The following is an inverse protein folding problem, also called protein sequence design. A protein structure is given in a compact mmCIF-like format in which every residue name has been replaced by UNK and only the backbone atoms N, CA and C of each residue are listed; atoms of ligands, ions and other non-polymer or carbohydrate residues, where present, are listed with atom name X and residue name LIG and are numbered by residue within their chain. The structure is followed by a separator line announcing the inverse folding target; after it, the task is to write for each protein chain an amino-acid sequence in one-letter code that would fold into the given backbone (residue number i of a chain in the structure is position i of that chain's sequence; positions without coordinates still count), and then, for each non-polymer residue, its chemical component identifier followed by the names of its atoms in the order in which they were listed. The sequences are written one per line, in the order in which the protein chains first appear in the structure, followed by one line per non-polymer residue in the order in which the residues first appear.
data_IF_095208464824
#
_entry.id   IF_095208464824
#
_cell.length_a   1.000
_cell.length_b   1.000
_cell.length_c   1.000
_cell.angle_alpha   90.00
_cell.angle_beta   90.00
_cell.angle_gamma   90.00
#
_symmetry.space_group_name_H-M   'P 1'
#
loop_
_entity.id
_entity.type
_entity.pdbx_description
1 polymer ?
#
# COMPACT_ATOMS: atom_id res chain seq x y z
N UNK A 1 -40.74 -5.76 14.71
CA UNK A 1 -40.68 -4.99 15.83
C UNK A 1 -41.01 -4.80 17.52
N UNK A 2 -42.36 -5.77 17.56
CA UNK A 2 -43.40 -5.59 18.94
C UNK A 2 -42.48 -6.68 19.55
N UNK A 3 -41.81 -8.11 18.86
CA UNK A 3 -41.30 -9.01 19.38
C UNK A 3 -39.91 -8.41 20.11
N UNK A 4 -39.73 -7.17 19.42
CA UNK A 4 -38.31 -6.63 19.80
C UNK A 4 -38.26 -6.06 21.08
N UNK A 5 -39.57 -5.27 21.46
CA UNK A 5 -39.61 -4.59 22.21
C UNK A 5 -40.61 -5.33 23.58
N UNK A 6 -41.22 -6.75 23.52
CA UNK A 6 -41.42 -7.89 24.05
C UNK A 6 -40.08 -8.45 24.94
N UNK A 7 -39.33 -8.63 23.85
CA UNK A 7 -38.08 -9.24 24.38
C UNK A 7 -36.52 -8.63 25.48
N UNK A 8 -37.04 -7.07 25.04
CA UNK A 8 -36.09 -5.97 25.85
C UNK A 8 -37.23 -5.69 26.71
N UNK A 9 -38.39 -6.21 27.02
CA UNK A 9 -39.14 -5.70 28.53
C UNK A 9 -38.89 -3.92 28.26
N UNK A 10 -39.39 -3.18 27.00
CA UNK A 10 -39.65 -2.38 26.65
C UNK A 10 -40.80 -2.06 27.61
N UNK A 11 -40.94 -0.47 28.16
CA UNK A 11 -42.08 -0.28 29.02
C UNK A 11 -43.45 0.36 27.49
N UNK A 12 -44.77 -0.20 28.10
CA UNK A 12 -45.62 0.21 27.07
C UNK A 12 -45.92 1.40 26.74
N UNK A 13 -45.41 2.19 26.89
CA UNK A 13 -45.02 4.14 26.40
C UNK A 13 -44.47 3.75 25.34
N UNK A 14 -43.48 3.31 25.13
CA UNK A 14 -42.78 3.19 23.77
C UNK A 14 -43.90 2.28 22.53
N UNK A 15 -44.29 2.78 21.89
CA UNK A 15 -44.42 2.09 20.50
C UNK A 15 -43.56 2.13 19.25
N UNK A 16 -44.40 1.22 18.28
CA UNK A 16 -42.85 1.27 17.44
C UNK A 16 -42.82 2.42 16.57
N UNK A 17 -43.97 3.22 16.17
CA UNK A 17 -44.41 3.99 15.73
C UNK A 17 -43.09 5.74 16.53
N UNK A 18 -43.35 5.45 17.37
CA UNK A 18 -41.82 6.50 18.49
C UNK A 18 -40.48 6.11 18.04
N UNK A 19 -39.94 5.34 17.55
CA UNK A 19 -38.80 4.91 17.18
C UNK A 19 -38.49 5.76 15.68
N UNK A 20 -39.50 5.66 14.90
CA UNK A 20 -39.58 6.44 13.30
C UNK A 20 -39.34 7.81 13.17
N UNK A 21 -40.25 8.36 14.58
CA UNK A 21 -40.10 9.34 14.88
C UNK A 21 -39.12 10.58 15.63
N UNK A 22 -37.86 9.47 15.82
CA UNK A 22 -36.30 10.17 16.52
C UNK A 22 -35.57 10.45 15.46
N UNK A 23 -34.97 11.77 15.48
CA UNK A 23 -34.20 12.50 14.62
C UNK A 23 -33.34 11.34 14.75
N UNK A 24 -32.50 10.56 15.62
CA UNK A 24 -31.49 9.92 15.11
C UNK A 24 -31.54 8.81 14.05
N UNK A 25 -33.10 8.13 14.57
CA UNK A 25 -33.58 7.05 13.57
C UNK A 25 -33.31 7.18 12.09
N UNK A 26 -34.05 8.20 11.94
CA UNK A 26 -33.86 9.29 10.49
C UNK A 26 -32.65 8.78 10.03
N UNK A 27 -32.14 9.91 10.84
CA UNK A 27 -30.26 9.99 10.34
C UNK A 27 -29.55 8.30 10.02
N UNK A 28 -29.85 7.54 10.86
CA UNK A 28 -29.53 5.93 10.79
C UNK A 28 -29.98 5.58 9.98
N UNK A 29 -31.16 5.33 9.14
CA UNK A 29 -31.72 4.63 8.50
C UNK A 29 -31.01 5.65 6.85
N UNK A 30 -31.03 6.66 6.97
CA UNK A 30 -30.55 7.65 5.74
C UNK A 30 -29.32 6.76 5.75
N UNK A 31 -28.07 7.11 6.26
CA UNK A 31 -27.20 6.59 6.61
C UNK A 31 -27.16 4.93 5.78
N UNK A 32 -27.85 4.34 6.22
CA UNK A 32 -27.90 2.50 5.99
C UNK A 32 -28.80 2.16 4.31
N UNK A 33 -29.38 3.70 3.95
CA UNK A 33 -29.63 3.55 2.51
C UNK A 33 -28.87 4.10 1.81
N UNK A 34 -27.88 4.98 2.11
CA UNK A 34 -26.69 5.81 1.25
C UNK A 34 -25.84 4.44 1.47
N UNK A 35 -25.35 3.96 2.35
CA UNK A 35 -24.52 2.63 2.06
C UNK A 35 -24.90 1.65 1.70
N UNK A 36 -25.91 1.03 1.70
CA UNK A 36 -26.58 0.04 0.26
C UNK A 36 -26.03 0.26 -0.54
N UNK A 37 -26.48 1.76 -1.03
CA UNK A 37 -26.09 2.41 -2.40
C UNK A 37 -24.68 2.00 -2.68
N UNK A 38 -24.23 2.60 -2.23
CA UNK A 38 -22.50 2.56 -2.39
C UNK A 38 -22.01 1.02 -2.12
N UNK A 39 -22.68 -0.01 -1.08
CA UNK A 39 -22.16 -1.14 -1.70
C UNK A 39 -22.69 -1.67 -3.69
N UNK A 40 -24.14 -1.34 -3.83
CA UNK A 40 -24.17 -1.97 -5.30
C UNK A 40 -23.41 -1.08 -6.36
N UNK A 41 -23.30 0.57 -6.33
CA UNK A 41 -22.64 1.25 -6.96
C UNK A 41 -21.07 0.56 -7.09
N UNK A 42 -20.44 0.01 -6.31
CA UNK A 42 -18.90 -0.55 -6.04
C UNK A 42 -19.16 -2.58 -6.62
N UNK A 43 -20.15 -2.88 -6.15
CA UNK A 43 -20.38 -4.04 -6.56
C UNK A 43 -20.40 -4.37 -8.35
N UNK A 44 -21.06 -3.38 -8.77
CA UNK A 44 -21.07 -3.06 -10.46
C UNK A 44 -19.64 -2.62 -10.65
N UNK A 45 -19.20 -2.14 -10.41
CA UNK A 45 -17.59 -1.45 -10.60
C UNK A 45 -16.57 -2.76 -10.88
N UNK A 46 -17.13 -3.60 -9.76
CA UNK A 46 -15.95 -5.04 -9.43
C UNK A 46 -16.33 -6.32 -10.61
N UNK A 47 -17.81 -6.04 -11.08
CA UNK A 47 -18.14 -7.03 -12.00
C UNK A 47 -17.85 -6.88 -13.62
N UNK A 48 -17.66 -5.80 -13.75
CA UNK A 48 -17.03 -5.14 -15.35
C UNK A 48 -15.92 -5.79 -15.20
N UNK A 49 -14.80 -6.06 -14.38
CA UNK A 49 -13.76 -6.46 -14.67
C UNK A 49 -13.60 -8.36 -14.16
N UNK A 50 -14.23 -8.56 -15.30
CA UNK A 50 -14.26 -10.36 -15.11
C UNK A 50 -13.09 -10.98 -16.21
N UNK A 51 -11.95 -11.67 -15.59
CA UNK A 51 -11.26 -12.27 -16.60
C UNK A 51 -11.63 -13.75 -16.87
N UNK A 52 -11.76 -14.28 -18.21
CA UNK A 52 -12.35 -15.03 -18.53
C UNK A 52 -11.52 -16.69 -17.77
N UNK A 53 -12.33 -17.02 -17.56
CA UNK A 53 -12.69 -18.98 -17.88
C UNK A 53 -13.09 -19.90 -17.03
N UNK A 54 -13.74 -21.30 -16.46
CA UNK A 54 -14.17 -21.86 -17.81
C UNK A 54 -15.90 -22.25 -16.76
N UNK A 55 -16.93 -22.86 -18.00
CA UNK A 55 -18.16 -23.03 -17.34
C UNK A 55 -18.25 -24.17 -16.58
N UNK A 56 -19.14 -24.38 -15.08
CA UNK A 56 -19.44 -25.31 -15.14
C UNK A 56 -20.88 -26.05 -15.72
N UNK A 57 -21.77 -26.32 -16.25
CA UNK A 57 -23.04 -26.41 -16.62
C UNK A 57 -23.99 -27.09 -15.26
N UNK A 58 -24.98 -26.10 -15.09
CA UNK A 58 -26.01 -27.49 -14.75
C UNK A 58 -27.98 -26.50 -15.01
N UNK A 59 -28.10 -27.26 -15.76
CA UNK A 59 -29.29 -26.62 -16.08
C UNK A 59 -30.90 -26.79 -15.10
N UNK A 60 -31.46 -25.92 -15.05
CA UNK A 60 -32.75 -26.06 -14.12
C UNK A 60 -33.20 -24.43 -14.60
N UNK A 61 -34.28 -24.23 -15.68
CA UNK A 61 -35.27 -23.46 -15.75
C UNK A 61 -35.25 -21.90 -15.79
N UNK A 62 -34.93 -21.16 -16.94
CA UNK A 62 -35.33 -19.90 -17.32
C UNK A 62 -37.37 -19.83 -16.92
N UNK A 63 -37.49 -18.96 -15.71
CA UNK A 63 -38.50 -18.25 -15.14
C UNK A 63 -38.14 -17.04 -15.25
N UNK A 64 -38.17 -16.45 -16.42
CA UNK A 64 -37.99 -14.42 -16.55
C UNK A 64 -39.16 -14.49 -15.53
N UNK A 65 -38.73 -14.20 -14.09
CA UNK A 65 -39.44 -12.64 -13.37
C UNK A 65 -38.42 -11.82 -13.46
N UNK A 66 -38.44 -10.91 -14.57
CA UNK A 66 -37.99 -8.88 -14.31
C UNK A 66 -37.31 -9.04 -12.75
N UNK A 67 -35.88 -9.18 -12.57
CA UNK A 67 -35.62 -8.72 -11.25
C UNK A 67 -35.76 -7.09 -11.57
N UNK A 68 -36.86 -6.87 -11.04
CA UNK A 68 -36.50 -5.20 -10.68
C UNK A 68 -35.84 -5.19 -9.00
N UNK A 69 -34.11 -5.12 -9.28
CA UNK A 69 -33.51 -4.89 -8.25
C UNK A 69 -33.95 -3.85 -7.08
N UNK A 70 -35.10 -4.42 -6.27
CA UNK A 70 -35.75 -3.88 -5.14
C UNK A 70 -34.08 -3.40 -4.18
N UNK A 71 -34.11 -2.58 -3.94
CA UNK A 71 -32.73 -2.18 -2.77
C UNK A 71 -33.76 -2.60 -1.44
N UNK A 72 -32.87 -3.50 -0.96
CA UNK A 72 -33.46 -4.31 0.40
C UNK A 72 -34.39 -3.35 1.39
N UNK A 73 -35.38 -3.55 1.60
CA UNK A 73 -35.99 -2.43 2.26
C UNK A 73 -35.61 -2.15 3.81
N UNK A 74 -35.47 -0.94 4.63
CA UNK A 74 -34.73 -1.31 5.73
C UNK A 74 -36.27 -1.58 7.23
N UNK A 75 -37.01 -0.95 6.17
CA UNK A 75 -38.04 -1.67 6.95
C UNK A 75 -39.51 -1.76 6.18
N UNK A 76 -40.97 -2.77 6.91
CA UNK A 76 -41.80 -2.70 6.02
C UNK A 76 -43.10 -2.63 7.55
N UNK A 77 -43.93 -1.82 7.07
CA UNK A 77 -45.32 -1.90 8.03
C UNK A 77 -46.05 -2.26 7.00
N UNK A 78 -46.70 -3.72 7.84
CA UNK A 78 -47.81 -4.34 7.25
C UNK A 78 -48.92 -4.61 8.23
N UNK A 79 -49.71 -3.77 7.47
CA UNK A 79 -51.35 -3.01 8.50
C UNK A 79 -52.25 -4.37 8.22
N UNK A 80 -52.32 -4.85 6.74
CA UNK A 80 -53.31 -5.63 5.89
C UNK A 80 -53.33 -7.07 6.57
N UNK A 81 -51.92 -7.47 7.58
CA UNK A 81 -51.94 -8.55 7.72
C UNK A 81 -53.25 -9.47 9.32
N UNK A 82 -53.57 -10.78 9.73
CA UNK A 82 -53.88 -10.70 10.73
C UNK A 82 -53.17 -10.68 11.92
N UNK A 83 -54.15 -10.47 12.76
CA UNK A 83 -53.79 -9.92 14.18
C UNK A 83 -52.36 -10.34 14.69
N UNK A 84 -51.42 -11.23 14.66
CA UNK A 84 -49.85 -11.67 14.79
C UNK A 84 -48.81 -11.42 14.06
N UNK A 85 -49.88 -11.13 12.88
CA UNK A 85 -48.26 -10.99 11.62
C UNK A 85 -48.56 -9.85 11.35
N UNK A 86 -49.58 -8.45 11.71
CA UNK A 86 -49.38 -7.24 11.52
C UNK A 86 -48.26 -6.60 12.33
N UNK A 87 -47.61 -5.43 11.54
CA UNK A 87 -46.64 -4.70 12.04
C UNK A 87 -45.67 -4.06 11.65
N UNK A 88 -44.50 -3.23 12.40
CA UNK A 88 -43.31 -3.15 11.61
C UNK A 88 -42.30 -4.26 11.76
N UNK A 89 -42.07 -4.43 10.62
CA UNK A 89 -40.47 -5.36 10.04
C UNK A 89 -39.25 -4.20 9.96
N UNK A 90 -38.57 -5.05 10.82
CA UNK A 90 -37.48 -4.69 10.26
C UNK A 90 -36.28 -5.32 10.10
N UNK A 91 -35.03 -4.65 9.78
CA UNK A 91 -34.12 -5.02 8.63
C UNK A 91 -33.13 -6.08 9.71
N UNK A 92 -32.53 -7.20 9.72
CA UNK A 92 -31.18 -7.39 10.67
C UNK A 92 -30.44 -6.58 11.52
N UNK A 93 -29.89 -5.61 10.41
CA UNK A 93 -28.50 -4.99 10.92
C UNK A 93 -29.10 -3.83 11.74
N UNK A 94 -30.49 -3.32 11.71
CA UNK A 94 -31.19 -2.30 12.62
C UNK A 94 -31.89 -3.02 13.64
N UNK A 95 -31.76 -4.25 14.40
CA UNK A 95 -32.73 -4.73 15.51
C UNK A 95 -31.61 -4.42 16.79
N UNK A 96 -30.24 -4.95 16.54
CA UNK A 96 -29.37 -3.84 17.79
C UNK A 96 -29.51 -2.37 18.12
N UNK A 97 -30.26 -1.26 16.95
CA UNK A 97 -30.76 -0.28 17.24
C UNK A 97 -31.92 0.16 17.55
N UNK A 98 -32.86 -0.36 17.37
CA UNK A 98 -34.32 -0.94 17.79
C UNK A 98 -34.22 -1.79 19.23
N UNK A 99 -33.39 -2.44 19.78
CA UNK A 99 -33.31 -3.12 21.17
C UNK A 99 -32.40 -2.12 21.88
N UNK A 100 -31.49 -1.55 21.48
CA UNK A 100 -31.07 -0.22 22.01
C UNK A 100 -31.67 1.13 22.45
N UNK A 101 -32.47 1.27 21.08
CA UNK A 101 -33.80 1.88 22.11
C UNK A 101 -34.79 1.83 22.58
N UNK A 102 -35.12 0.66 22.38
CA UNK A 102 -35.94 -0.03 23.58
C UNK A 102 -35.80 -0.16 25.02
N UNK A 103 -34.36 -0.27 24.93
CA UNK A 103 -33.59 -0.98 26.40
C UNK A 103 -32.56 -0.19 26.65
N UNK A 104 -32.45 0.78 27.92
CA UNK A 104 -30.74 1.40 27.96
C UNK A 104 -30.08 0.17 28.33
N UNK A 105 -30.72 -0.95 29.32
CA UNK A 105 -29.54 -1.92 30.00
C UNK A 105 -28.75 -3.03 28.67
N UNK A 106 -29.97 -2.54 27.72
CA UNK A 106 -29.31 -3.50 26.50
C UNK A 106 -28.34 -2.42 25.86
N UNK A 107 -28.37 -1.15 25.93
CA UNK A 107 -27.70 -0.90 25.13
C UNK A 107 -26.12 -0.82 26.04
N UNK A 108 -26.46 -0.60 26.61
CA UNK A 108 -25.14 -0.60 27.93
C UNK A 108 -24.39 -1.61 27.77
N UNK A 109 -25.02 -3.22 27.45
CA UNK A 109 -24.83 -4.04 27.30
C UNK A 109 -24.04 -4.37 25.85
N UNK A 110 -24.05 -3.84 24.67
CA UNK A 110 -23.62 -3.60 23.42
C UNK A 110 -22.52 -2.36 23.28
N UNK A 111 -22.54 -1.91 24.29
CA UNK A 111 -21.15 -0.80 24.67
C UNK A 111 -20.06 -1.34 24.93
N UNK A 112 -20.11 -2.26 26.17
CA UNK A 112 -19.44 -3.11 26.57
C UNK A 112 -18.66 -4.08 25.78
N UNK A 113 -19.55 -4.64 24.87
CA UNK A 113 -19.32 -5.70 23.81
C UNK A 113 -18.39 -5.08 22.91
N UNK A 114 -18.48 -3.80 22.66
CA UNK A 114 -17.91 -3.27 21.41
C UNK A 114 -16.66 -2.72 22.00
N UNK A 115 -16.48 -2.51 22.71
CA UNK A 115 -15.36 -2.25 23.96
C UNK A 115 -14.53 -3.23 23.70
N UNK A 116 -14.90 -4.45 24.26
CA UNK A 116 -14.25 -5.91 24.45
C UNK A 116 -13.78 -6.12 23.13
N UNK A 117 -14.68 -6.15 21.86
CA UNK A 117 -14.15 -6.57 20.68
C UNK A 117 -12.53 -5.89 19.93
N UNK A 118 -12.87 -4.30 19.86
CA UNK A 118 -11.25 -4.11 20.10
C UNK A 118 -10.60 -3.56 20.75
N UNK A 119 -10.77 -4.24 21.51
CA UNK A 119 -9.50 -4.54 23.08
C UNK A 119 -8.95 -5.48 22.48
N UNK A 120 -9.65 -6.92 21.88
CA UNK A 120 -9.07 -8.24 21.37
C UNK A 120 -8.33 -7.98 19.78
N UNK A 121 -9.03 -7.03 19.18
CA UNK A 121 -8.47 -6.48 17.97
C UNK A 121 -7.35 -6.05 17.73
N UNK A 122 -6.73 -5.21 18.92
CA UNK A 122 -6.11 -4.36 19.07
C UNK A 122 -4.76 -5.71 19.87
N UNK A 123 -4.70 -6.22 20.68
CA UNK A 123 -4.14 -7.21 21.26
C UNK A 123 -3.70 -8.22 20.02
N UNK A 124 -4.91 -8.35 19.43
CA UNK A 124 -4.15 -9.60 18.17
C UNK A 124 -3.39 -8.90 17.07
N UNK A 125 -3.58 -7.64 16.64
CA UNK A 125 -2.96 -6.34 15.66
C UNK A 125 -1.18 -6.75 16.63
N UNK A 126 -1.26 -6.21 18.04
CA UNK A 126 -0.06 -5.95 18.94
C UNK A 126 0.63 -7.38 18.87
N UNK A 127 0.19 -8.44 18.85
CA UNK A 127 0.58 -9.36 18.64
C UNK A 127 1.58 -10.42 17.15
N UNK A 128 0.73 -9.85 16.17
CA UNK A 128 1.10 -9.96 15.03
C UNK A 128 2.15 -9.28 14.74
N UNK A 129 2.45 -7.46 15.28
CA UNK A 129 3.39 -6.58 15.25
C UNK A 129 4.66 -7.66 15.21
N UNK A 130 4.46 -8.59 17.02
CA UNK A 130 5.63 -8.65 17.50
C UNK A 130 6.31 -9.76 17.08
N UNK A 131 5.45 -10.54 16.45
CA UNK A 131 5.69 -12.17 15.62
C UNK A 131 6.30 -11.53 14.57
N UNK A 132 6.08 -10.49 13.74
CA UNK A 132 6.43 -10.64 12.51
C UNK A 132 8.38 -9.78 13.02
N UNK A 133 8.35 -8.98 13.63
CA UNK A 133 9.47 -8.35 14.62
C UNK A 133 10.52 -9.42 14.39
N UNK A 134 9.84 -10.48 15.65
CA UNK A 134 10.71 -11.51 16.08
C UNK A 134 11.16 -12.19 14.59
N UNK A 135 10.74 -12.60 13.65
CA UNK A 135 10.62 -13.07 12.53
C UNK A 135 11.68 -12.77 11.62
N UNK A 136 11.80 -11.29 11.22
CA UNK A 136 12.61 -9.95 10.71
C UNK A 136 14.09 -9.98 11.69
N UNK A 137 14.06 -10.29 13.17
CA UNK A 137 14.99 -10.16 13.69
C UNK A 137 15.87 -11.85 13.51
N UNK A 138 15.27 -12.82 13.13
CA UNK A 138 15.46 -14.15 13.02
C UNK A 138 15.92 -14.70 11.14
N UNK A 139 15.90 -13.18 10.38
CA UNK A 139 16.30 -13.25 9.21
C UNK A 139 17.51 -12.52 9.04
N UNK A 140 18.07 -11.95 10.50
CA UNK A 140 19.12 -10.72 10.22
C UNK A 140 20.80 -11.71 10.37
N UNK A 141 20.65 -13.24 10.19
CA UNK A 141 21.76 -13.63 10.30
C UNK A 141 22.27 -13.55 8.52
N UNK A 142 21.34 -12.99 7.66
CA UNK A 142 22.07 -12.75 6.28
C UNK A 142 21.69 -11.22 5.99
N UNK A 143 21.10 -10.93 6.94
CA UNK A 143 21.10 -9.15 7.03
C UNK A 143 22.85 -8.42 7.49
N UNK A 144 23.63 -7.56 6.48
CA UNK A 144 24.80 -6.71 6.43
C UNK A 144 25.14 -7.22 7.69
N UNK A 145 26.63 -7.74 8.62
CA UNK A 145 26.60 -7.69 9.67
C UNK A 145 27.52 -6.10 10.13
N UNK A 146 26.54 -5.47 11.52
CA UNK A 146 26.31 -4.37 12.09
C UNK A 146 27.42 -3.46 12.15
N UNK A 147 27.83 -2.47 11.56
CA UNK A 147 28.98 -1.47 11.09
C UNK A 147 29.60 -2.41 9.73
N UNK A 148 28.95 -3.12 9.08
CA UNK A 148 29.70 -3.02 7.39
C UNK A 148 28.77 -2.93 6.42
N UNK A 149 27.52 -2.28 6.43
CA UNK A 149 26.46 -1.45 6.15
C UNK A 149 26.93 -0.64 5.00
N UNK A 150 28.27 0.41 5.70
CA UNK A 150 28.52 1.09 4.78
C UNK A 150 30.18 1.50 4.04
N UNK A 151 30.73 0.17 4.17
CA UNK A 151 32.16 -0.22 3.89
C UNK A 151 32.80 -0.33 2.56
N UNK A 152 32.09 0.36 1.37
CA UNK A 152 32.70 0.55 0.51
C UNK A 152 32.83 1.84 -0.23
N UNK A 153 33.88 2.04 -1.32
CA UNK A 153 34.09 3.31 -2.16
C UNK A 153 34.03 3.65 -3.43
N UNK A 154 33.65 4.21 -3.64
CA UNK A 154 33.43 4.40 -4.85
C UNK A 154 34.42 5.45 -5.81
N UNK A 155 35.01 5.30 -6.82
CA UNK A 155 35.81 6.18 -7.70
C UNK A 155 35.57 5.81 -8.81
N UNK A 156 35.62 7.02 -9.49
CA UNK A 156 35.76 6.96 -11.22
C UNK A 156 36.71 8.22 -11.41
N UNK A 157 37.89 7.58 -12.34
CA UNK A 157 38.97 8.30 -12.74
C UNK A 157 38.87 8.17 -14.01
N UNK A 158 39.80 9.22 -14.71
CA UNK A 158 40.13 9.88 -16.04
C UNK A 158 41.10 8.57 -16.39
N UNK A 159 41.21 8.36 -17.92
CA UNK A 159 42.36 8.34 -18.53
C UNK A 159 42.15 8.74 -20.25
N UNK A 160 43.23 9.51 -20.43
CA UNK A 160 43.44 10.32 -22.00
C UNK A 160 43.75 9.29 -22.88
N UNK A 161 43.18 9.23 -23.86
CA UNK A 161 43.39 8.23 -25.04
C UNK A 161 45.02 9.26 -25.82
N UNK A 162 45.69 8.19 -26.17
CA UNK A 162 47.05 8.11 -26.29
C UNK A 162 47.01 8.87 -27.83
N UNK A 163 45.92 8.25 -28.50
CA UNK A 163 45.39 8.06 -30.17
C UNK A 163 45.24 9.91 -30.73
N UNK A 164 46.14 9.77 -31.67
CA UNK A 164 45.52 11.55 -32.45
C UNK A 164 44.31 11.84 -32.68
N UNK A 165 44.04 10.79 -33.24
CA UNK A 165 42.27 10.83 -33.51
C UNK A 165 41.11 10.66 -32.37
N UNK A 166 41.28 10.07 -31.39
CA UNK A 166 40.63 10.13 -30.23
C UNK A 166 41.01 11.56 -29.20
N UNK A 167 41.52 12.70 -29.55
CA UNK A 167 41.88 13.60 -28.62
C UNK A 167 40.79 14.04 -27.39
N UNK A 168 39.54 14.32 -28.03
CA UNK A 168 38.21 14.47 -27.26
C UNK A 168 37.76 13.91 -27.03
N UNK A 169 37.67 12.45 -26.65
CA UNK A 169 37.60 11.25 -26.05
C UNK A 169 38.21 10.70 -24.52
N UNK A 170 37.74 10.75 -23.71
CA UNK A 170 38.51 10.14 -22.33
C UNK A 170 37.52 8.84 -21.99
N UNK A 171 37.75 8.05 -21.32
CA UNK A 171 38.23 6.69 -20.83
C UNK A 171 37.67 7.13 -19.49
N UNK A 172 36.61 6.75 -18.69
CA UNK A 172 36.19 6.38 -17.15
C UNK A 172 36.18 5.29 -17.29
N UNK A 173 37.38 4.92 -15.75
CA UNK A 173 37.16 4.06 -15.06
C UNK A 173 36.42 3.73 -13.69
N UNK A 174 34.92 3.32 -13.53
CA UNK A 174 34.06 2.99 -13.01
C UNK A 174 35.08 1.51 -11.79
N UNK A 175 35.23 2.27 -10.37
CA UNK A 175 35.69 1.71 -9.43
C UNK A 175 35.05 1.14 -8.07
N UNK A 176 34.52 -0.06 -7.70
CA UNK A 176 34.15 -0.03 -6.11
C UNK A 176 35.05 -0.85 -5.72
N UNK A 177 35.70 -0.73 -4.62
CA UNK A 177 36.35 -0.76 -3.36
C UNK A 177 36.04 -1.35 -2.01
N UNK A 178 36.25 -2.17 -0.97
CA UNK A 178 35.76 -1.99 0.42
C UNK A 178 36.92 -1.21 0.67
N UNK A 179 36.47 -0.75 1.88
CA UNK A 179 37.49 0.59 2.15
C UNK A 179 38.72 0.18 2.98
N UNK A 180 38.95 -1.40 3.28
CA UNK A 180 40.54 -2.36 3.53
C UNK A 180 41.05 -2.00 2.03
N UNK A 181 40.74 -2.22 1.15
CA UNK A 181 41.13 -2.78 0.05
C UNK A 181 41.55 -1.31 -0.93
N UNK A 182 41.18 -0.11 -1.00
CA UNK A 182 41.24 1.09 -1.05
C UNK A 182 42.49 1.73 -1.47
N UNK A 183 43.70 1.01 -0.31
CA UNK A 183 45.01 1.47 -1.03
C UNK A 183 45.66 0.90 -1.74
N UNK A 184 45.38 -0.14 -2.84
CA UNK A 184 45.69 -0.07 -4.49
C UNK A 184 45.45 1.39 -5.24
N UNK A 185 44.56 2.22 -5.22
CA UNK A 185 43.74 3.05 -5.56
C UNK A 185 44.48 4.58 -5.14
N UNK A 186 45.01 4.67 -4.13
CA UNK A 186 45.30 5.51 -3.52
C UNK A 186 46.12 6.88 -4.32
N UNK A 187 46.97 6.13 -5.14
CA UNK A 187 47.58 7.03 -6.05
C UNK A 187 47.12 7.78 -6.68
N UNK A 188 46.21 7.23 -7.54
CA UNK A 188 45.37 7.42 -8.41
C UNK A 188 44.38 8.54 -7.74
N UNK A 189 43.75 8.49 -6.48
CA UNK A 189 42.84 9.18 -5.48
C UNK A 189 43.31 10.36 -5.36
N UNK A 190 44.83 10.71 -5.27
CA UNK A 190 45.81 11.68 -4.96
C UNK A 190 45.73 12.74 -6.20
N UNK A 191 45.62 11.63 -7.34
CA UNK A 191 46.09 12.76 -8.51
C UNK A 191 44.54 13.08 -9.19
N UNK A 192 45.41 13.73 -10.38
CA UNK A 192 44.16 14.60 -11.33
C UNK A 192 43.00 13.99 -11.83
N UNK A 193 43.82 12.96 -11.93
CA UNK A 193 42.99 12.07 -12.97
C UNK A 193 41.31 11.05 -12.14
N UNK A 194 41.54 11.70 -10.60
CA UNK A 194 40.36 11.34 -10.01
C UNK A 194 39.24 12.10 -10.17
N UNK A 195 38.26 12.45 -11.01
CA UNK A 195 37.09 12.51 -11.61
C UNK A 195 35.98 12.59 -10.39
N UNK A 196 35.51 11.26 -10.35
CA UNK A 196 34.41 11.49 -9.17
C UNK A 196 34.88 10.39 -7.71
N UNK A 197 34.40 10.93 -6.74
CA UNK A 197 34.73 10.06 -5.01
C UNK A 197 33.79 9.90 -4.11
N UNK A 198 32.82 8.90 -4.00
CA UNK A 198 32.12 8.72 -3.01
C UNK A 198 32.39 7.69 -1.74
N UNK A 199 32.62 8.27 -0.75
CA UNK A 199 32.32 7.04 0.68
C UNK A 199 31.20 6.72 1.11
N UNK A 200 31.34 5.83 2.19
CA UNK A 200 30.45 5.25 3.08
C UNK A 200 29.22 4.43 1.84
N UNK A 201 29.38 3.92 0.86
CA UNK A 201 28.52 3.25 -0.29
C UNK A 201 28.07 2.03 0.50
N UNK A 202 26.33 1.86 0.52
CA UNK A 202 25.84 0.65 1.14
C UNK A 202 26.31 -0.79 0.42
N UNK A 203 26.39 -1.44 1.01
CA UNK A 203 26.78 -3.20 0.29
C UNK A 203 25.88 -3.59 -0.36
N UNK A 204 24.63 -3.31 -0.71
CA UNK A 204 23.52 -3.70 -1.29
C UNK A 204 23.74 -2.55 -2.69
N UNK A 205 24.27 -1.50 -2.62
CA UNK A 205 24.18 -0.60 -4.39
C UNK A 205 25.00 -1.24 -5.34
N UNK A 206 24.42 -1.35 -6.12
CA UNK A 206 25.31 -1.38 -7.88
C UNK A 206 25.88 -0.35 -8.50
N UNK A 207 26.62 0.78 -7.67
CA UNK A 207 26.80 1.39 -8.49
C UNK A 207 27.37 1.86 -9.96
N UNK A 208 27.76 0.67 -10.46
CA UNK A 208 28.32 0.61 -11.53
C UNK A 208 27.43 0.20 -12.88
N UNK A 209 26.18 -0.57 -12.35
CA UNK A 209 25.30 -0.25 -13.05
C UNK A 209 24.06 1.09 -13.22
N UNK A 210 24.51 1.32 -12.22
CA UNK A 210 23.42 2.38 -12.16
C UNK A 210 24.25 3.89 -12.87
N UNK A 211 25.09 4.28 -12.71
CA UNK A 211 26.52 5.15 -13.46
C UNK A 211 25.76 4.44 -15.27
N UNK A 212 26.01 3.25 -15.25
CA UNK A 212 25.68 3.11 -16.89
C UNK A 212 24.48 3.77 -17.47
N UNK A 213 23.22 3.35 -16.44
CA UNK A 213 22.17 3.70 -16.55
C UNK A 213 21.92 5.57 -16.96
N UNK A 214 22.29 5.75 -15.90
CA UNK A 214 22.53 7.55 -15.99
C UNK A 214 22.88 7.91 -17.36
N UNK A 215 24.29 7.28 -17.85
CA UNK A 215 24.97 7.61 -18.79
C UNK A 215 23.90 7.37 -20.17
N UNK A 216 23.28 6.11 -20.05
CA UNK A 216 22.45 5.70 -21.30
C UNK A 216 21.25 6.61 -21.62
N UNK A 217 20.71 7.50 -20.05
CA UNK A 217 19.42 8.07 -20.18
C UNK A 217 19.75 9.55 -20.22
N UNK A 218 21.30 9.81 -20.50
CA UNK A 218 21.90 11.41 -20.21
C UNK A 218 21.75 11.80 -21.97
N UNK A 219 23.00 10.39 -21.98
CA UNK A 219 23.11 10.63 -23.35
C UNK A 219 23.08 10.62 -24.89
N UNK A 220 23.35 10.79 -25.96
CA UNK A 220 22.92 9.81 -27.07
C UNK A 220 23.55 8.69 -27.19
N UNK A 221 23.36 7.90 -28.00
CA UNK A 221 23.98 6.65 -28.15
C UNK A 221 25.29 6.77 -29.04
N UNK A 222 25.39 7.72 -29.83
CA UNK A 222 26.91 7.97 -30.19
C UNK A 222 27.88 8.23 -29.90
N UNK A 223 27.52 9.14 -28.39
CA UNK A 223 28.09 9.59 -27.50
C UNK A 223 28.82 8.87 -26.57
N UNK A 224 28.61 7.53 -26.52
CA UNK A 224 29.30 6.57 -25.37
C UNK A 224 29.89 5.47 -26.25
N UNK A 225 30.72 4.72 -25.52
CA UNK A 225 31.18 3.54 -26.21
C UNK A 225 31.11 2.72 -24.45
N UNK A 226 30.58 1.64 -24.18
CA UNK A 226 30.08 1.08 -22.76
C UNK A 226 31.23 -0.68 -22.94
N UNK A 227 32.19 -1.09 -21.64
CA UNK A 227 32.98 -2.02 -22.10
C UNK A 227 33.26 -2.45 -21.00
N UNK A 228 32.49 -2.92 -19.91
CA UNK A 228 33.00 -3.69 -18.94
C UNK A 228 32.95 -2.45 -17.56
N UNK A 229 33.80 -2.19 -16.87
CA UNK A 229 33.90 -1.18 -16.26
C UNK A 229 34.20 -0.14 -16.68
N UNK A 230 34.20 0.26 -17.64
CA UNK A 230 34.69 1.24 -18.50
C UNK A 230 34.07 1.76 -19.69
N UNK A 231 34.04 3.64 -19.26
CA UNK A 231 32.92 3.90 -20.34
C UNK A 231 33.63 5.02 -21.12
N UNK A 232 33.64 4.99 -22.65
CA UNK A 232 34.34 6.16 -23.58
C UNK A 232 33.63 7.11 -23.75
N UNK A 233 33.80 8.40 -23.67
CA UNK A 233 32.82 9.74 -23.84
C UNK A 233 33.77 10.69 -24.33
N UNK A 234 32.73 11.93 -24.74
CA UNK A 234 33.46 12.97 -24.71
C UNK A 234 33.82 13.66 -23.64
N UNK A 235 34.72 14.83 -23.83
CA UNK A 235 35.18 15.56 -23.02
C UNK A 235 34.37 16.93 -22.53
N UNK A 236 33.25 16.79 -23.73
CA UNK A 236 32.21 18.46 -23.70
C UNK A 236 31.19 17.76 -22.80
N UNK A 237 30.78 16.46 -22.41
CA UNK A 237 29.73 15.52 -21.54
C UNK A 237 30.07 15.23 -20.22
N UNK A 238 31.08 15.42 -20.01
CA UNK A 238 32.29 15.38 -18.54
C UNK A 238 30.96 16.29 -17.28
N UNK A 239 30.62 17.19 -17.85
CA UNK A 239 30.02 18.23 -16.43
C UNK A 239 29.04 17.82 -16.36
N UNK A 240 28.27 17.57 -17.26
CA UNK A 240 26.62 16.94 -17.37
C UNK A 240 26.18 15.83 -16.47
N UNK A 241 27.36 14.83 -16.79
CA UNK A 241 27.41 13.39 -16.38
C UNK A 241 27.85 13.85 -15.00
N UNK A 242 28.87 14.69 -14.63
CA UNK A 242 29.35 14.63 -12.88
C UNK A 242 28.17 15.31 -11.99
N UNK A 243 27.15 16.27 -12.91
CA UNK A 243 26.12 17.00 -12.22
C UNK A 243 25.38 15.71 -11.76
N UNK A 244 24.78 15.07 -12.95
CA UNK A 244 23.80 13.90 -12.91
C UNK A 244 24.39 12.52 -11.59
N UNK A 245 25.03 12.08 -11.95
CA UNK A 245 25.94 11.32 -11.13
C UNK A 245 25.95 11.80 -9.80
N UNK A 246 26.39 13.03 -8.87
CA UNK A 246 26.37 13.81 -8.07
C UNK A 246 24.97 13.59 -7.36
N UNK A 247 24.03 14.53 -8.07
CA UNK A 247 22.62 14.66 -7.83
C UNK A 247 21.98 12.75 -7.67
N UNK A 248 22.25 11.93 -8.29
CA UNK A 248 22.05 10.36 -8.40
C UNK A 248 22.56 9.91 -6.56
N UNK A 249 23.83 10.01 -6.50
CA UNK A 249 24.41 9.19 -5.17
C UNK A 249 24.05 10.82 -3.64
N UNK A 250 23.44 11.96 -3.91
CA UNK A 250 22.73 12.50 -2.77
C UNK A 250 21.25 12.59 -2.82
N UNK A 251 20.78 11.97 -3.94
CA UNK A 251 19.29 11.40 -3.47
C UNK A 251 19.07 10.35 -2.58
N UNK A 252 19.98 9.24 -3.06
CA UNK A 252 19.80 7.97 -2.94
C UNK A 252 19.84 7.75 -1.21
N UNK A 253 20.94 9.06 -0.51
CA UNK A 253 20.46 9.04 1.00
C UNK A 253 19.67 9.85 2.19
N UNK A 254 18.61 10.39 1.27
CA UNK A 254 17.74 10.57 1.59
C UNK A 254 16.16 10.05 1.42
N UNK A 255 16.43 8.66 1.01
CA UNK A 255 15.38 7.36 1.63
C UNK A 255 15.84 6.53 2.41
N UNK A 256 16.79 7.10 3.75
CA UNK A 256 17.11 6.69 4.84
C UNK A 256 16.37 7.52 6.04
#
# INVERSE_FOLDING_TARGET
MQSILTACYAPDTKKPQDWFRNQSTIELLNEAENSTTDFFVVAKTRVSKKLQSPKIYENSEEQRVSKKTQSPKLYENREKLPNGLRGYYVHRLLVNAVAMWASPRYAWYIYRLLDEIHRQEREEMENKLEAKDKSIQKRIPRSVPKGKEKNYKYMIYTEEMENEEDRDMVMLHLVRRNNKSFYDLAKIYKSDRNWFYRENLLISMTPNEDVKQIVQDTLPQTHYDMKGCTILTFKEDLPLLKEKITEYFDNFKQAE
#
